data_IF_207622535315
#
_entry.id   IF_207622535315
#
_cell.length_a   1.000
_cell.length_b   1.000
_cell.length_c   1.000
_cell.angle_alpha   90.00
_cell.angle_beta   90.00
_cell.angle_gamma   90.00
#
_symmetry.space_group_name_H-M   'P 1'
#
loop_
_entity.id
_entity.type
_entity.pdbx_description
1 polymer ?
#
# COMPACT_ATOMS: atom_id res chain seq x y z
N UNK A 1 -15.10 8.70 -1.68
CA UNK A 1 -15.76 7.64 -1.85
C UNK A 1 -14.64 6.17 -1.72
N UNK A 2 -15.42 5.63 -1.30
CA UNK A 2 -14.27 4.22 -1.02
C UNK A 2 -14.67 3.10 -1.95
N UNK A 3 -14.05 2.68 -3.09
CA UNK A 3 -14.03 1.78 -3.95
C UNK A 3 -13.14 0.60 -3.22
N UNK A 4 -14.06 -0.54 -3.45
CA UNK A 4 -13.26 -2.20 -3.27
C UNK A 4 -13.23 -2.77 -4.26
N UNK A 5 -12.43 -3.99 -4.84
CA UNK A 5 -12.18 -5.19 -5.35
C UNK A 5 -13.24 -6.16 -4.61
N UNK A 6 -13.88 -7.18 -4.74
CA UNK A 6 -14.40 -8.59 -4.59
C UNK A 6 -14.33 -9.35 -5.20
N UNK A 7 -14.97 -10.43 -4.75
CA UNK A 7 -15.38 -12.07 -5.55
C UNK A 7 -16.81 -12.63 -4.25
N UNK A 8 -17.40 -13.06 -5.26
CA UNK A 8 -18.55 -13.48 -4.84
C UNK A 8 -18.76 -14.80 -5.53
N UNK A 9 -18.21 -16.42 -4.76
CA UNK A 9 -18.50 -17.27 -5.96
C UNK A 9 -17.82 -17.48 -6.62
N UNK A 10 -17.79 -17.60 -7.82
CA UNK A 10 -16.79 -17.95 -8.94
C UNK A 10 -16.90 -16.10 -9.64
N UNK A 11 -17.74 -15.07 -9.05
CA UNK A 11 -17.79 -13.73 -9.90
C UNK A 11 -16.69 -13.32 -9.21
N UNK A 12 -16.03 -12.00 -9.68
CA UNK A 12 -15.19 -11.19 -8.91
C UNK A 12 -15.71 -9.50 -9.49
N UNK A 13 -15.48 -8.76 -9.10
CA UNK A 13 -16.61 -7.42 -8.90
C UNK A 13 -16.03 -6.62 -8.62
N UNK A 14 -16.29 -4.96 -8.53
CA UNK A 14 -16.10 -3.76 -8.02
C UNK A 14 -17.20 -3.15 -7.96
N UNK A 15 -17.12 -1.99 -6.59
CA UNK A 15 -18.03 -1.57 -6.27
C UNK A 15 -17.99 -0.49 -4.89
N UNK A 16 -18.71 0.76 -4.99
CA UNK A 16 -18.37 1.79 -3.42
C UNK A 16 -19.10 1.48 -2.58
N UNK A 17 -18.00 1.01 -1.42
CA UNK A 17 -18.19 0.75 -0.15
C UNK A 17 -19.13 1.57 0.77
N UNK A 18 -20.36 1.23 1.28
CA UNK A 18 -21.23 2.04 1.97
C UNK A 18 -21.73 1.40 3.29
N UNK A 19 -21.04 1.35 4.40
CA UNK A 19 -21.24 1.05 5.77
C UNK A 19 -20.83 -0.92 5.75
N UNK A 20 -21.51 -1.78 5.49
CA UNK A 20 -21.53 -2.63 5.66
C UNK A 20 -21.95 -3.39 4.14
N UNK A 21 -22.33 -2.24 3.24
CA UNK A 21 -22.91 -3.14 1.69
C UNK A 21 -22.46 -2.07 0.87
N UNK A 22 -21.89 -3.03 -0.23
CA UNK A 22 -20.84 -2.90 -1.44
C UNK A 22 -22.47 -2.39 -2.43
N UNK A 23 -22.42 -1.54 -3.31
CA UNK A 23 -23.30 -0.82 -4.13
C UNK A 23 -22.16 -1.28 -5.33
N UNK A 24 -22.72 -2.28 -6.06
CA UNK A 24 -21.63 -2.95 -7.09
C UNK A 24 -22.06 -2.04 -8.79
N UNK A 25 -20.85 -2.00 -9.44
CA UNK A 25 -20.37 -1.07 -10.88
C UNK A 25 -19.93 -2.03 -11.74
N UNK A 26 -20.61 -1.25 -13.13
CA UNK A 26 -19.86 -2.26 -14.12
C UNK A 26 -19.01 -1.70 -15.24
N UNK A 27 -18.45 -1.63 -15.80
CA UNK A 27 -17.40 -0.81 -16.74
C UNK A 27 -15.98 -0.72 -15.84
N UNK A 28 -15.04 0.11 -15.89
CA UNK A 28 -13.91 0.36 -15.95
C UNK A 28 -14.07 1.20 -14.31
N UNK A 29 -13.08 0.57 -13.16
CA UNK A 29 -12.96 1.52 -11.99
C UNK A 29 -12.71 3.01 -11.99
N UNK A 30 -11.72 2.98 -13.20
CA UNK A 30 -10.75 4.44 -13.58
C UNK A 30 -11.17 5.33 -14.84
N UNK A 31 -12.89 4.93 -15.39
CA UNK A 31 -12.82 5.28 -16.83
C UNK A 31 -14.61 5.00 -16.19
N UNK A 32 -15.04 5.87 -15.49
CA UNK A 32 -16.47 6.30 -15.80
C UNK A 32 -17.47 5.38 -15.40
N UNK A 33 -17.06 4.39 -13.91
CA UNK A 33 -18.29 3.15 -13.97
C UNK A 33 -19.60 3.51 -13.93
N UNK A 34 -20.50 2.32 -14.16
CA UNK A 34 -22.05 2.64 -14.00
C UNK A 34 -22.18 2.38 -12.85
N UNK A 35 -23.06 2.50 -12.02
CA UNK A 35 -23.86 1.86 -10.93
C UNK A 35 -24.72 0.90 -11.03
N UNK A 36 -25.19 -0.38 -10.67
CA UNK A 36 -25.79 -0.60 -11.04
C UNK A 36 -26.94 -1.07 -10.04
N UNK A 37 -28.28 -1.36 -9.92
CA UNK A 37 -29.15 -1.59 -8.59
C UNK A 37 -28.63 -2.81 -7.72
N UNK A 38 -27.82 -3.51 -7.82
CA UNK A 38 -26.88 -4.62 -7.36
C UNK A 38 -26.09 -4.06 -5.91
N UNK A 39 -26.47 -4.26 -4.50
CA UNK A 39 -26.13 -4.19 -3.52
C UNK A 39 -25.80 -5.55 -3.06
N UNK A 40 -24.86 -5.74 -2.29
CA UNK A 40 -23.82 -6.95 -1.42
C UNK A 40 -23.19 -6.38 -0.52
N UNK A 41 -23.58 -7.43 1.06
CA UNK A 41 -23.09 -7.44 2.49
C UNK A 41 -21.82 -7.36 2.18
N UNK A 42 -20.98 -6.85 2.76
CA UNK A 42 -19.62 -7.39 2.52
C UNK A 42 -18.87 -8.35 3.63
N UNK A 43 -20.19 -9.11 4.23
CA UNK A 43 -19.83 -10.61 4.82
C UNK A 43 -20.28 -11.58 4.04
N UNK A 44 -20.13 -11.45 2.59
CA UNK A 44 -20.64 -12.23 1.85
C UNK A 44 -19.75 -12.29 1.14
N UNK A 45 -18.62 -11.37 0.54
CA UNK A 45 -17.81 -11.24 -0.23
C UNK A 45 -16.21 -11.43 0.40
N UNK A 46 -15.23 -11.91 -0.62
CA UNK A 46 -13.65 -11.64 -0.47
C UNK A 46 -12.96 -11.24 -0.95
N UNK A 47 -12.46 -10.44 -0.06
CA UNK A 47 -11.70 -9.33 -0.51
C UNK A 47 -10.72 -9.09 -1.60
N UNK A 48 -10.51 -8.25 -2.34
CA UNK A 48 -9.71 -8.79 -3.27
C UNK A 48 -8.64 -7.44 -3.47
N UNK A 49 -7.35 -7.50 -3.87
CA UNK A 49 -6.42 -6.44 -3.89
C UNK A 49 -7.39 -4.97 -4.39
N UNK A 50 -7.49 -3.79 -4.14
CA UNK A 50 -8.25 -2.70 -4.69
C UNK A 50 -8.19 -2.30 -6.00
N UNK A 51 -7.31 -2.65 -6.57
CA UNK A 51 -7.10 -2.40 -8.10
C UNK A 51 -5.88 -3.36 -8.52
N UNK A 52 -5.20 -3.77 -9.87
CA UNK A 52 -4.58 -4.78 -10.62
C UNK A 52 -3.18 -3.41 -11.00
N UNK A 53 -2.48 -2.64 -9.90
CA UNK A 53 -1.02 -2.53 -10.58
C UNK A 53 -0.65 -2.99 -11.86
N UNK A 54 -0.10 -2.29 -12.77
CA UNK A 54 1.07 -3.45 -13.29
C UNK A 54 2.30 -2.92 -12.84
N UNK A 55 2.64 -2.38 -11.91
CA UNK A 55 3.77 -2.13 -10.97
C UNK A 55 3.70 -1.56 -9.63
N UNK A 56 4.11 -1.99 -8.09
CA UNK A 56 3.80 -1.52 -7.07
C UNK A 56 5.46 -0.94 -7.22
N UNK A 57 5.46 0.17 -6.64
CA UNK A 57 6.91 1.20 -6.46
C UNK A 57 6.84 1.78 -5.10
N UNK A 58 7.67 1.08 -4.24
CA UNK A 58 7.74 1.51 -2.82
C UNK A 58 9.45 2.49 -2.64
N UNK A 59 8.90 3.13 -1.65
CA UNK A 59 9.96 4.27 -1.70
C UNK A 59 10.56 3.77 0.06
N UNK A 60 11.99 4.28 0.09
CA UNK A 60 12.94 4.28 0.84
C UNK A 60 13.37 5.91 1.55
N UNK A 61 13.34 5.66 2.62
CA UNK A 61 13.46 7.07 3.51
C UNK A 61 13.14 8.82 3.46
N UNK A 62 11.58 8.13 3.11
CA UNK A 62 10.80 9.55 2.55
C UNK A 62 9.99 10.07 3.89
N UNK A 63 10.76 9.85 5.07
CA UNK A 63 10.22 10.57 5.88
C UNK A 63 11.34 11.12 7.21
N UNK A 64 10.95 12.36 7.44
CA UNK A 64 11.90 13.50 8.43
C UNK A 64 12.12 12.35 10.03
N UNK A 65 11.60 12.15 10.41
CA UNK A 65 11.81 11.71 11.91
C UNK A 65 12.26 10.58 11.87
N UNK A 66 12.17 9.32 10.95
CA UNK A 66 13.02 8.61 10.19
C UNK A 66 14.21 8.51 10.32
N UNK A 67 14.62 9.20 9.41
CA UNK A 67 16.04 10.22 8.72
C UNK A 67 16.25 10.41 9.68
N UNK A 68 15.82 11.01 10.57
CA UNK A 68 16.75 11.89 11.56
C UNK A 68 17.51 11.33 12.87
N UNK A 69 16.11 10.08 13.24
CA UNK A 69 16.58 9.13 14.23
C UNK A 69 17.85 7.77 13.71
N UNK A 70 17.95 7.90 12.52
CA UNK A 70 18.91 7.10 11.70
C UNK A 70 20.36 8.13 11.07
N UNK A 71 20.27 9.24 11.48
CA UNK A 71 21.30 9.87 10.74
C UNK A 71 21.46 9.71 9.27
N UNK A 72 20.41 9.54 8.86
CA UNK A 72 20.30 9.69 7.20
C UNK A 72 19.85 10.89 6.65
N UNK A 73 20.98 11.24 5.46
CA UNK A 73 20.73 12.88 4.54
C UNK A 73 19.37 12.41 4.05
N UNK A 74 18.63 13.80 3.79
CA UNK A 74 17.30 13.84 3.48
C UNK A 74 17.52 13.71 2.21
N UNK A 75 16.83 12.79 1.58
CA UNK A 75 17.79 12.61 -0.54
C UNK A 75 17.03 13.88 -1.16
N UNK A 76 18.08 13.85 -2.03
CA UNK A 76 17.58 15.45 -2.90
C UNK A 76 16.61 14.72 -4.18
N UNK A 77 16.29 13.62 -4.44
CA UNK A 77 15.18 12.37 -5.36
C UNK A 77 14.93 11.19 -4.90
N UNK A 78 13.20 11.00 -4.93
CA UNK A 78 12.95 9.84 -4.59
C UNK A 78 13.44 8.63 -4.56
N UNK A 79 14.07 7.79 -3.60
CA UNK A 79 14.56 6.72 -3.77
C UNK A 79 13.41 5.34 -3.83
N UNK A 80 13.51 4.92 -4.43
CA UNK A 80 12.33 4.22 -4.69
C UNK A 80 13.03 3.04 -5.37
N UNK A 81 12.35 1.57 -4.96
CA UNK A 81 11.87 -0.16 -5.41
C UNK A 81 11.21 -0.54 -6.28
N UNK A 82 10.92 -1.77 -6.72
CA UNK A 82 9.86 -2.09 -7.28
C UNK A 82 9.08 -3.10 -6.71
N UNK A 83 8.14 -3.35 -6.23
CA UNK A 83 8.00 -5.05 -5.90
C UNK A 83 7.35 -5.56 -6.86
N UNK A 84 7.43 -6.98 -6.77
CA UNK A 84 6.94 -8.10 -8.07
C UNK A 84 5.27 -8.52 -7.77
N UNK A 85 4.74 -8.17 -9.04
CA UNK A 85 3.22 -8.52 -8.72
C UNK A 85 2.90 -9.95 -8.03
N UNK A 86 3.09 -10.33 -8.18
CA UNK A 86 3.06 -12.13 -7.85
C UNK A 86 3.16 -12.06 -6.09
N UNK A 87 3.92 -10.57 -5.32
CA UNK A 87 3.95 -10.37 -3.89
C UNK A 87 2.42 -9.59 -3.59
N UNK A 88 1.56 -9.26 -4.46
CA UNK A 88 0.49 -8.61 -4.04
C UNK A 88 -0.55 -9.07 -3.01
N UNK A 89 -1.25 -8.76 -1.85
CA UNK A 89 -2.07 -9.52 -0.88
C UNK A 89 -3.08 -8.57 -0.88
N UNK A 90 -4.01 -8.70 -0.52
CA UNK A 90 -5.52 -8.04 0.06
C UNK A 90 -5.90 -7.94 0.92
N UNK A 91 -6.89 -7.42 1.79
CA UNK A 91 -7.01 -7.29 3.30
C UNK A 91 -7.35 -8.23 3.63
N UNK A 92 -7.16 -9.11 5.18
CA UNK A 92 -7.67 -10.52 5.08
C UNK A 92 -6.86 -11.24 4.71
N UNK A 93 -6.15 -11.20 4.14
CA UNK A 93 -5.52 -11.76 3.50
C UNK A 93 -4.32 -13.02 4.06
N UNK A 94 -3.50 -14.11 4.15
CA UNK A 94 -2.46 -14.17 5.23
C UNK A 94 -1.36 -13.67 4.47
N UNK A 95 -0.39 -13.28 5.17
CA UNK A 95 0.70 -12.88 5.07
C UNK A 95 1.40 -14.47 5.11
N UNK A 96 1.64 -14.98 4.15
CA UNK A 96 3.26 -16.23 3.71
C UNK A 96 4.45 -15.93 4.57
N UNK A 97 4.48 -16.51 5.53
CA UNK A 97 6.31 -15.68 5.58
C UNK A 97 7.05 -17.09 4.88
N UNK A 98 8.30 -16.03 4.67
CA UNK A 98 9.40 -17.09 3.28
C UNK A 98 9.97 -18.62 3.96
N UNK A 99 10.95 -19.02 3.85
CA UNK A 99 11.55 -20.34 4.74
C UNK A 99 12.09 -19.38 5.59
N UNK A 100 12.36 -20.54 6.55
CA UNK A 100 13.22 -19.93 7.97
C UNK A 100 14.19 -19.72 7.82
N UNK A 101 14.74 -19.94 7.21
CA UNK A 101 16.41 -19.34 6.83
C UNK A 101 16.14 -18.27 6.49
N UNK A 102 15.71 -17.72 5.62
CA UNK A 102 15.62 -16.53 5.19
C UNK A 102 15.21 -15.34 6.41
N UNK A 103 15.05 -15.51 7.35
CA UNK A 103 15.44 -14.74 8.22
C UNK A 103 14.50 -13.72 9.19
N UNK A 104 14.41 -12.60 9.61
CA UNK A 104 13.25 -11.56 10.01
C UNK A 104 12.04 -10.91 9.01
N UNK A 105 10.60 -11.21 9.23
CA UNK A 105 10.33 -10.29 8.38
C UNK A 105 9.53 -9.03 9.40
N UNK A 106 9.69 -7.91 8.93
CA UNK A 106 8.98 -6.59 9.56
C UNK A 106 7.66 -6.48 8.40
N UNK A 107 6.99 -5.48 9.05
CA UNK A 107 5.87 -4.55 8.95
C UNK A 107 6.30 -3.28 8.85
N UNK A 108 5.21 -2.20 7.87
CA UNK A 108 5.78 -1.32 7.62
C UNK A 108 4.36 -0.54 7.10
N UNK A 109 3.68 -0.13 8.02
CA UNK A 109 2.38 0.41 7.56
C UNK A 109 2.67 2.05 6.34
N UNK A 110 1.86 1.84 5.74
CA UNK A 110 2.34 3.21 4.94
C UNK A 110 1.00 3.28 4.52
N UNK A 111 0.98 4.51 3.54
CA UNK A 111 -0.05 5.34 3.07
C UNK A 111 0.38 4.74 1.63
N UNK A 112 -0.52 4.51 0.71
CA UNK A 112 0.06 4.32 -0.78
C UNK A 112 -1.44 5.31 -1.53
N UNK A 113 -0.46 5.61 -2.69
CA UNK A 113 -1.47 6.28 -3.80
C UNK A 113 -1.90 5.75 -4.65
N UNK A 114 -2.95 5.44 -5.21
CA UNK A 114 -3.60 4.64 -6.19
C UNK A 114 -3.59 5.57 -7.84
N UNK A 115 -3.22 5.43 -9.20
CA UNK A 115 -3.35 6.42 -9.77
C UNK A 115 -4.06 6.04 -10.52
N UNK A 116 -4.83 7.05 -11.41
CA UNK A 116 -6.34 7.25 -12.42
C UNK A 116 -6.37 7.14 -13.49
N UNK A 117 -4.85 8.05 -13.89
CA UNK A 117 -4.87 7.72 -15.26
C UNK A 117 -3.59 7.86 -15.65
N UNK A 118 -3.14 7.44 -16.82
CA UNK A 118 -1.63 7.00 -17.47
C UNK A 118 -1.31 8.73 -17.80
N UNK A 119 -0.16 8.55 -16.95
CA UNK A 119 1.44 9.89 -17.10
C UNK A 119 2.42 9.50 -17.09
N UNK A 120 2.96 10.46 -18.04
CA UNK A 120 4.47 10.17 -18.08
C UNK A 120 4.72 11.73 -18.10
N UNK A 121 5.88 12.66 -17.40
CA UNK A 121 6.78 13.44 -17.19
C UNK A 121 5.95 14.48 -16.40
N UNK A 122 4.82 14.30 -15.88
CA UNK A 122 4.26 15.25 -14.86
C UNK A 122 4.59 16.06 -14.59
N UNK A 123 3.62 17.33 -14.97
CA UNK A 123 4.31 18.65 -13.70
C UNK A 123 3.64 18.47 -12.39
N UNK A 124 4.12 19.14 -11.01
CA UNK A 124 3.68 19.06 -10.32
C UNK A 124 2.19 19.43 -9.93
N UNK A 125 1.76 20.67 -10.80
CA UNK A 125 0.24 20.91 -10.90
C UNK A 125 -0.76 19.84 -11.66
N UNK A 126 -0.09 19.06 -12.42
CA UNK A 126 -0.95 18.14 -13.05
C UNK A 126 -1.38 16.83 -12.38
N UNK A 127 -0.33 16.79 -11.14
CA UNK A 127 -0.46 15.20 -10.49
C UNK A 127 -1.76 15.24 -9.52
N UNK A 128 -1.98 15.81 -9.27
CA UNK A 128 -3.55 15.45 -8.56
C UNK A 128 -4.78 14.71 -9.86
N UNK A 129 -4.53 15.44 -10.44
CA UNK A 129 -5.58 15.22 -12.22
C UNK A 129 -5.18 13.64 -12.42
N UNK A 130 -4.02 12.84 -11.72
CA UNK A 130 -3.92 11.37 -12.69
C UNK A 130 -4.24 10.93 -11.02
N UNK A 131 -4.19 11.37 -9.90
CA UNK A 131 -4.11 10.37 -8.61
C UNK A 131 -5.65 9.77 -8.62
N UNK A 132 -5.84 8.81 -8.86
CA UNK A 132 -7.43 8.43 -8.33
C UNK A 132 -8.04 8.08 -6.77
N UNK A 133 -6.78 8.03 -5.74
CA UNK A 133 -7.23 8.02 -4.31
C UNK A 133 -6.14 7.46 -3.75
N UNK A 134 -6.40 7.42 -2.48
CA UNK A 134 -5.56 6.64 -1.34
C UNK A 134 -5.83 5.27 -0.48
N UNK A 135 -5.09 4.43 -0.39
CA UNK A 135 -5.23 3.46 0.32
C UNK A 135 -4.05 3.12 1.51
N UNK A 136 -4.51 2.34 2.50
CA UNK A 136 -3.18 1.61 3.75
C UNK A 136 -2.41 0.67 2.87
N UNK A 137 -1.46 0.82 3.17
CA UNK A 137 -0.41 -0.56 2.58
C UNK A 137 0.48 -1.31 3.83
N UNK A 138 0.76 -2.32 3.63
CA UNK A 138 2.03 -2.84 4.49
C UNK A 138 3.27 -3.62 3.56
N UNK A 139 4.49 -2.55 3.86
CA UNK A 139 5.41 -3.02 2.83
C UNK A 139 6.12 -3.94 3.50
N UNK A 140 5.24 -5.19 3.44
CA UNK A 140 6.25 -6.37 3.98
C UNK A 140 7.55 -6.30 3.80
N UNK A 141 8.52 -6.31 4.62
CA UNK A 141 10.18 -6.87 4.27
C UNK A 141 10.76 -8.11 5.31
N UNK A 142 11.59 -8.56 4.10
CA UNK A 142 12.45 -9.66 4.71
C UNK A 142 13.96 -8.72 5.00
N UNK A 143 14.31 -8.85 6.94
CA UNK A 143 15.23 -8.01 7.41
C UNK A 143 16.51 -8.13 6.65
N UNK A 144 16.98 -9.13 6.76
CA UNK A 144 18.34 -10.17 6.74
C UNK A 144 18.61 -9.98 5.49
N UNK A 145 17.58 -10.26 4.26
CA UNK A 145 17.87 -10.43 2.19
C UNK A 145 18.25 -9.38 2.30
N UNK A 146 17.72 -8.10 2.47
CA UNK A 146 18.04 -6.68 2.15
C UNK A 146 19.44 -6.25 2.03
N UNK A 147 20.14 -6.70 3.14
CA UNK A 147 21.41 -6.63 3.46
C UNK A 147 22.51 -8.13 3.45
N UNK A 148 22.00 -9.13 2.80
CA UNK A 148 22.72 -10.02 2.60
C UNK A 148 23.70 -10.11 1.73
N UNK A 149 24.07 -9.28 0.70
CA UNK A 149 25.11 -8.63 -0.16
C UNK A 149 25.98 -7.31 0.53
N UNK A 150 26.98 -6.84 0.88
CA UNK A 150 27.75 -5.98 0.98
C UNK A 150 27.72 -4.73 0.10
N UNK A 151 27.65 -5.64 -1.02
CA UNK A 151 28.26 -4.98 -2.47
C UNK A 151 26.93 -4.62 -3.24
N UNK A 152 25.44 -5.20 -3.48
CA UNK A 152 24.23 -4.85 -3.91
C UNK A 152 23.07 -4.66 -2.84
N UNK A 153 22.55 -3.93 -2.25
CA UNK A 153 21.38 -4.19 -1.39
C UNK A 153 20.10 -4.50 -2.12
N UNK A 154 19.39 -5.67 -1.53
CA UNK A 154 18.51 -6.91 -2.24
C UNK A 154 17.04 -6.31 -2.46
N UNK A 155 17.38 -5.15 -2.49
CA UNK A 155 15.63 -4.07 -2.33
C UNK A 155 14.37 -5.10 -2.92
N UNK A 156 14.52 -5.32 -4.09
CA UNK A 156 13.45 -6.04 -4.54
C UNK A 156 13.26 -7.59 -4.20
N UNK A 157 14.73 -8.47 -4.04
CA UNK A 157 14.37 -9.75 -3.32
C UNK A 157 13.62 -9.22 -2.14
N UNK A 158 14.18 -8.53 -1.28
CA UNK A 158 13.34 -8.40 0.12
C UNK A 158 12.13 -8.10 0.62
N UNK A 159 11.81 -7.76 -0.66
CA UNK A 159 10.38 -6.97 -0.75
C UNK A 159 9.79 -7.61 -1.66
N UNK A 160 9.47 -8.40 -2.28
CA UNK A 160 8.98 -9.49 -3.43
C UNK A 160 8.29 -10.94 -3.02
N UNK A 161 8.94 -11.33 -1.82
CA UNK A 161 7.75 -12.53 -1.63
C UNK A 161 6.50 -12.71 -1.76
N UNK A 162 6.11 -13.64 -2.21
CA UNK A 162 4.56 -13.98 -2.15
C UNK A 162 4.09 -13.09 -0.66
N UNK A 163 3.04 -12.38 -1.03
CA UNK A 163 2.24 -11.61 -0.03
C UNK A 163 2.99 -10.48 0.43
N UNK A 164 3.75 -10.23 -0.11
CA UNK A 164 4.27 -9.04 1.01
C UNK A 164 4.32 -7.68 0.66
N UNK A 165 3.64 -7.85 -0.94
CA UNK A 165 2.97 -6.61 -1.10
C UNK A 165 1.54 -6.05 -0.98
N UNK A 166 1.53 -5.85 0.27
CA UNK A 166 -0.25 -5.50 1.11
C UNK A 166 -1.02 -4.46 0.82
N UNK A 167 -2.07 -4.12 0.59
CA UNK A 167 -2.46 -2.96 0.33
C UNK A 167 -4.69 -3.05 0.10
N UNK A 168 -5.01 -2.15 0.89
CA UNK A 168 -6.29 -2.30 0.74
C UNK A 168 -7.23 -1.10 1.92
N UNK A 169 -7.67 -1.56 2.96
CA UNK A 169 -9.41 -2.92 2.56
C UNK A 169 -9.52 -2.11 1.17
N UNK A 170 -9.79 -0.79 0.93
CA UNK A 170 -10.50 0.29 -0.14
C UNK A 170 -9.63 1.54 -0.85
N UNK A 171 -9.60 2.04 -1.71
CA UNK A 171 -9.44 3.38 -2.43
C UNK A 171 -10.00 4.44 -1.94
N UNK A 172 -9.94 5.56 -1.03
CA UNK A 172 -10.60 6.17 -1.00
C UNK A 172 -10.47 7.76 -1.78
N UNK A 173 -11.16 7.98 -2.67
CA UNK A 173 -10.88 9.06 -3.63
C UNK A 173 -11.58 10.76 -3.10
N UNK A 174 -11.96 10.97 -2.00
CA UNK A 174 -12.22 12.12 -0.98
C UNK A 174 -10.77 12.41 0.19
N UNK A 175 -10.04 12.32 -0.07
CA UNK A 175 -7.93 12.24 0.95
C UNK A 175 -7.57 13.29 1.19
N UNK A 176 -7.57 13.98 2.32
CA UNK A 176 -6.74 14.62 2.28
C UNK A 176 -5.49 14.36 3.46
N UNK A 177 -4.07 13.90 2.72
CA UNK A 177 -3.40 13.17 3.07
C UNK A 177 -2.45 14.19 3.89
N UNK A 178 -2.69 15.46 4.26
CA UNK A 178 -2.08 16.48 4.74
C UNK A 178 -2.36 16.50 6.52
N UNK A 179 -3.49 16.19 6.38
CA UNK A 179 -4.24 16.26 7.70
C UNK A 179 -4.53 14.69 8.44
N UNK A 180 -3.97 13.87 8.18
CA UNK A 180 -3.83 12.56 8.09
C UNK A 180 -3.04 12.37 9.35
N UNK A 181 -3.17 11.20 10.13
CA UNK A 181 -2.37 10.04 10.72
C UNK A 181 -2.27 8.65 10.89
N UNK A 182 -1.03 8.10 10.37
CA UNK A 182 -1.10 6.24 10.15
C UNK A 182 -0.71 5.86 11.03
N UNK A 183 -1.36 5.02 11.99
CA UNK A 183 -1.41 3.91 12.87
C UNK A 183 -1.40 2.70 12.56
N UNK A 184 -0.06 1.77 12.89
CA UNK A 184 0.12 0.47 13.07
C UNK A 184 -0.12 -0.47 14.32
N UNK A 185 -0.91 -1.37 14.49
CA UNK A 185 -0.94 -2.27 15.70
C UNK A 185 -0.35 -3.96 15.21
N UNK A 186 0.03 -4.16 15.93
CA UNK A 186 0.56 -5.60 15.81
C UNK A 186 0.48 -6.35 17.30
N UNK A 187 -0.41 -7.40 17.01
CA UNK A 187 -1.11 -8.24 17.98
C UNK A 187 -1.66 -7.05 19.29
N UNK A 188 -2.35 -6.27 18.24
CA UNK A 188 -3.09 -5.11 19.49
C UNK A 188 -2.63 -3.99 19.99
N UNK A 189 -1.14 -4.06 19.69
CA UNK A 189 -0.27 -3.30 20.24
C UNK A 189 0.03 -2.06 19.46
N UNK A 190 -0.19 -0.47 19.27
CA UNK A 190 0.66 0.34 19.06
C UNK A 190 1.61 -0.23 18.89
N UNK A 191 2.21 0.25 17.21
CA UNK A 191 3.87 0.42 16.90
C UNK A 191 4.23 1.38 15.98
N UNK A 192 3.50 1.76 15.51
CA UNK A 192 3.68 3.42 14.55
C UNK A 192 2.67 4.24 14.97
N UNK A 193 2.68 5.44 14.83
CA UNK A 193 1.43 6.36 14.98
C UNK A 193 2.35 7.88 14.32
N UNK A 194 2.05 8.14 13.69
CA UNK A 194 3.17 9.21 12.70
C UNK A 194 2.03 9.87 11.65
N UNK A 195 2.04 11.59 11.66
CA UNK A 195 1.21 12.38 11.01
C UNK A 195 1.97 11.95 9.64
N UNK A 196 1.02 12.23 8.71
CA UNK A 196 1.89 11.92 7.13
C UNK A 196 1.85 13.48 6.36
N UNK A 197 1.99 14.51 6.83
CA UNK A 197 2.77 15.63 6.53
C UNK A 197 4.28 15.65 7.00
N UNK A 198 4.74 14.80 7.48
CA UNK A 198 6.25 14.60 7.98
C UNK A 198 7.36 13.90 6.79
N UNK A 199 6.16 13.21 5.59
CA UNK A 199 6.85 12.96 4.28
C UNK A 199 7.72 14.15 3.65
N UNK A 200 9.23 13.42 3.54
CA UNK A 200 10.27 14.09 2.90
C UNK A 200 9.80 14.95 1.09
N UNK A 201 9.19 13.47 0.59
CA UNK A 201 8.36 13.88 -0.86
C UNK A 201 6.56 13.41 -0.50
N UNK A 202 5.55 15.14 -0.10
CA UNK A 202 4.35 14.78 -0.62
C UNK A 202 4.05 13.73 -1.64
N UNK A 203 2.84 13.06 -1.61
CA UNK A 203 2.15 12.06 -2.70
C UNK A 203 2.40 12.81 -4.31
N UNK A 204 1.94 13.96 -3.82
CA UNK A 204 1.85 14.90 -5.14
C UNK A 204 3.48 14.55 -6.26
N UNK A 205 4.64 15.29 -5.16
CA UNK A 205 5.52 15.29 -5.90
C UNK A 205 5.95 13.74 -6.00
N UNK A 206 6.05 12.92 -5.59
CA UNK A 206 6.00 11.36 -5.53
C UNK A 206 5.70 10.91 -7.46
N UNK A 207 4.24 11.33 -7.60
CA UNK A 207 3.51 11.24 -8.60
C UNK A 207 4.04 12.03 -9.99
N UNK A 208 4.78 13.12 -9.48
CA UNK A 208 5.42 14.25 -10.50
C UNK A 208 6.82 13.85 -10.66
N UNK A 209 7.29 13.43 -9.37
CA UNK A 209 8.88 13.07 -10.04
C UNK A 209 9.25 11.30 -10.83
N UNK A 210 8.26 10.68 -9.77
CA UNK A 210 8.89 9.57 -10.32
C UNK A 210 7.93 8.93 -12.20
N UNK A 211 6.76 9.99 -12.60
CA UNK A 211 6.08 9.69 -13.67
C UNK A 211 7.83 10.81 -14.86
N UNK A 212 8.60 10.90 -14.43
CA UNK A 212 9.60 11.60 -15.21
C UNK A 212 10.22 10.39 -15.58
N UNK A 213 10.76 9.40 -14.44
CA UNK A 213 11.40 8.18 -14.78
C UNK A 213 10.40 7.23 -15.63
N UNK A 214 9.34 6.82 -15.52
CA UNK A 214 8.25 5.92 -16.11
C UNK A 214 7.76 6.50 -16.38
N UNK A 215 6.24 5.39 -17.18
CA UNK A 215 5.18 6.02 -17.68
C UNK A 215 4.54 5.54 -16.27
N UNK A 216 3.03 6.19 -15.89
CA UNK A 216 2.29 5.43 -14.82
C UNK A 216 1.31 5.07 -15.37
N UNK A 217 0.46 4.08 -14.98
CA UNK A 217 -1.28 3.53 -15.46
C UNK A 217 -1.71 3.14 -14.68
N UNK A 218 -3.64 3.73 -14.63
CA UNK A 218 -4.20 3.46 -14.19
C UNK A 218 -3.91 2.17 -13.30
N UNK A 219 -4.45 2.60 -11.89
CA UNK A 219 -4.05 1.10 -11.27
C UNK A 219 -2.80 0.64 -10.71
N UNK A 220 -1.79 1.81 -11.15
CA UNK A 220 -0.17 1.67 -10.54
C UNK A 220 -0.47 2.03 -8.77
N UNK A 221 0.39 1.68 -8.08
CA UNK A 221 0.82 2.42 -6.75
C UNK A 221 1.81 2.49 -6.81
N UNK A 222 1.62 3.44 -5.62
CA UNK A 222 3.10 4.07 -5.16
C UNK A 222 2.97 4.01 -3.86
N UNK A 223 3.89 3.30 -2.77
CA UNK A 223 3.92 3.25 -0.99
C UNK A 223 4.71 4.59 -1.20
N UNK A 224 4.06 5.09 -0.12
CA UNK A 224 4.79 6.21 0.15
C UNK A 224 5.72 6.59 1.10
N UNK A 225 6.87 5.29 1.93
CA UNK A 225 7.22 4.97 2.56
C UNK A 225 6.50 5.08 3.98
N UNK A 226 7.47 4.43 4.93
CA UNK A 226 7.31 4.38 6.23
C UNK A 226 7.71 5.24 7.28
N UNK A 227 7.54 5.34 8.57
CA UNK A 227 8.42 6.15 9.56
C UNK A 227 8.54 5.25 10.77
N UNK A 228 8.63 6.29 11.90
CA UNK A 228 9.58 5.39 13.32
C UNK A 228 8.15 4.07 13.29
N UNK A 229 8.92 3.05 14.45
CA UNK A 229 8.26 2.11 15.09
C UNK A 229 8.32 0.68 14.42
N UNK A 230 9.08 0.48 12.88
CA UNK A 230 9.29 -0.79 12.40
C UNK A 230 9.96 -1.56 12.75
N UNK A 231 9.46 -3.03 13.53
CA UNK A 231 9.59 -4.44 14.16
C UNK A 231 9.39 -5.66 13.42
N UNK A 232 9.70 -6.39 13.55
CA UNK A 232 9.80 -8.09 12.78
C UNK A 232 8.81 -8.62 13.65
N UNK A 233 7.68 -9.14 13.14
CA UNK A 233 6.46 -9.72 13.20
C UNK A 233 6.87 -11.11 14.16
N UNK A 234 5.84 -11.53 14.82
CA UNK A 234 5.74 -12.94 15.51
C UNK A 234 4.65 -13.95 14.15
N UNK A 235 4.92 -15.01 14.28
CA UNK A 235 4.08 -15.75 13.59
C UNK A 235 2.74 -16.13 14.14
N UNK A 236 1.95 -15.69 13.63
CA UNK A 236 0.07 -15.62 14.08
C UNK A 236 0.19 -14.22 14.76
N UNK A 237 0.78 -13.13 14.44
CA UNK A 237 0.27 -11.88 14.98
C UNK A 237 -0.48 -10.89 13.45
N UNK A 238 -1.51 -10.28 14.64
CA UNK A 238 -2.31 -9.58 13.61
C UNK A 238 -1.67 -8.40 13.58
N UNK A 239 -1.53 -7.81 12.20
CA UNK A 239 -1.25 -6.57 11.95
C UNK A 239 -2.41 -5.80 11.27
N UNK A 240 -2.53 -4.46 11.79
CA UNK A 240 -3.55 -3.39 11.22
C UNK A 240 -2.66 -2.44 11.35
N UNK A 241 -2.93 -1.83 9.86
CA UNK A 241 -2.65 -0.62 9.27
C UNK A 241 -4.18 0.42 8.90
N UNK A 242 -4.17 1.33 9.95
CA UNK A 242 -5.07 2.23 9.77
C UNK A 242 -4.79 3.47 9.29
N UNK A 243 -5.68 4.45 8.42
CA UNK A 243 -5.58 5.61 8.44
C UNK A 243 -6.57 6.53 8.31
N UNK A 244 -6.96 7.37 9.03
CA UNK A 244 -8.29 8.32 9.15
C UNK A 244 -9.35 8.18 7.61
N UNK A 245 -10.54 7.95 7.92
CA UNK A 245 -11.19 8.34 6.33
C UNK A 245 -10.95 6.90 5.57
N UNK A 246 -9.82 6.03 5.59
CA UNK A 246 -9.58 5.07 4.37
C UNK A 246 -10.17 4.25 5.24
N UNK A 247 -9.75 3.70 6.32
CA UNK A 247 -10.37 1.94 7.33
C UNK A 247 -8.99 1.67 7.64
N UNK A 248 -9.23 0.39 8.06
CA UNK A 248 -8.00 -0.44 8.71
C UNK A 248 -7.53 -1.91 7.37
N UNK A 249 -6.28 -1.62 7.20
CA UNK A 249 -6.25 -2.97 6.36
C UNK A 249 -5.81 -3.35 7.99
N UNK A 250 -5.78 -5.26 7.81
CA UNK A 250 -6.03 -6.05 8.77
C UNK A 250 -5.70 -7.27 7.90
N UNK A 251 -4.36 -8.33 8.50
CA UNK A 251 -3.71 -9.24 7.77
C UNK A 251 -3.28 -9.89 9.17
N UNK A 252 -2.91 -11.26 8.65
CA UNK A 252 -2.26 -11.88 9.94
C UNK A 252 -1.19 -12.52 8.89
N UNK A 253 0.06 -12.28 10.12
CA UNK A 253 1.53 -13.43 9.74
C UNK A 253 1.06 -14.65 10.23
N UNK A 254 1.28 -15.35 8.86
CA UNK A 254 1.39 -16.95 9.05
C UNK A 254 2.57 -17.40 9.95
N UNK A 255 2.48 -18.96 10.43
CA UNK A 255 3.80 -19.97 10.67
C UNK A 255 4.42 -20.16 9.29
N UNK A 256 5.69 -20.03 8.98
CA UNK A 256 6.54 -20.89 8.75
C UNK A 256 6.61 -22.09 8.75
N UNK A 257 6.65 -22.83 7.37
CA UNK A 257 6.16 -24.40 7.37
C UNK A 257 7.82 -24.56 7.58
#
# INVERSE_FOLDING_TARGET
MKWMRFKQGEREGFGALQGDTVQVYEGSMFDRPTATAEHIKVSELEWRVPCQPSKMIGLWNNFHALAAKNGWATPAQPLYFLKAHSSFAAHQQLIVPPAKDIGRVAFEGELAVVIGKTGHNLSLADAPAHIFGYTCANDVTAIEVLHSDPSFPQWARSKSFDTFGVFGPVIETDFNFAAATLLTRVGGRERQNYELRDMVFSPLELVSRISRDMTLFPGDVILCGTSLGVLPMKAGSEVEVEIDSIGVLSNRFGTAS
#
